data_IF_651691245926
#
_entry.id   IF_651691245926
#
_cell.length_a   1.000
_cell.length_b   1.000
_cell.length_c   1.000
_cell.angle_alpha   90.00
_cell.angle_beta   90.00
_cell.angle_gamma   90.00
#
_symmetry.space_group_name_H-M   'P 1'
#
loop_
_entity.id
_entity.type
_entity.pdbx_description
1 polymer ?
#
# COMPACT_ATOMS: atom_id res chain seq x y z
N UNK A 1 -26.23 13.75 -17.18
CA UNK A 1 -25.03 13.03 -18.17
C UNK A 1 -24.10 13.68 -17.05
N UNK A 2 -23.20 12.90 -17.14
CA UNK A 2 -21.65 12.97 -16.13
C UNK A 2 -21.09 14.02 -17.29
N UNK A 3 -21.20 14.32 -18.59
CA UNK A 3 -19.95 15.30 -19.17
C UNK A 3 -21.16 16.29 -20.33
N UNK A 4 -20.63 17.59 -20.57
CA UNK A 4 -21.09 18.43 -21.23
C UNK A 4 -21.69 17.74 -22.37
N UNK A 5 -21.98 18.75 -23.66
CA UNK A 5 -23.07 18.31 -24.69
C UNK A 5 -21.34 18.51 -25.42
N UNK A 6 -20.96 17.52 -26.35
CA UNK A 6 -19.89 17.52 -27.01
C UNK A 6 -18.14 16.92 -26.22
N UNK A 7 -18.93 16.17 -25.04
CA UNK A 7 -18.23 15.74 -24.20
C UNK A 7 -18.33 14.42 -23.75
N UNK A 8 -19.98 13.37 -24.51
CA UNK A 8 -20.58 12.59 -23.75
C UNK A 8 -20.16 11.20 -24.27
N UNK A 9 -19.03 11.44 -25.33
CA UNK A 9 -18.71 10.60 -26.24
C UNK A 9 -17.36 10.10 -26.20
N UNK A 10 -16.57 8.95 -25.79
CA UNK A 10 -15.79 8.71 -26.33
C UNK A 10 -15.39 7.30 -26.98
N UNK A 11 -14.04 6.94 -27.66
CA UNK A 11 -14.19 6.12 -28.51
C UNK A 11 -12.26 5.18 -27.69
N UNK A 12 -12.83 3.70 -27.56
CA UNK A 12 -12.28 3.28 -26.89
C UNK A 12 -11.59 1.73 -27.65
N UNK A 13 -10.76 1.85 -29.07
CA UNK A 13 -10.87 0.52 -29.32
C UNK A 13 -10.02 -0.78 -28.52
N UNK A 14 -9.81 -1.81 -29.04
CA UNK A 14 -8.93 -2.68 -28.48
C UNK A 14 -9.09 -3.78 -29.40
N UNK A 15 -7.50 -4.26 -29.57
CA UNK A 15 -7.26 -5.07 -30.57
C UNK A 15 -6.25 -6.36 -29.81
N UNK A 16 -6.67 -7.55 -30.13
CA UNK A 16 -5.66 -8.56 -29.52
C UNK A 16 -5.09 -9.67 -30.32
N UNK A 17 -4.27 -10.30 -30.12
CA UNK A 17 -3.49 -11.33 -30.72
C UNK A 17 -2.84 -12.14 -30.33
N UNK A 18 -3.17 -13.90 -30.66
CA UNK A 18 -2.56 -14.79 -29.83
C UNK A 18 -1.79 -16.01 -31.15
N UNK A 19 -0.54 -16.07 -30.77
CA UNK A 19 -0.03 -16.98 -31.59
C UNK A 19 0.43 -17.98 -30.66
N UNK A 20 -0.34 -19.69 -31.55
CA UNK A 20 0.35 -21.00 -30.52
C UNK A 20 1.36 -21.37 -31.66
N UNK A 21 2.30 -21.13 -31.02
CA UNK A 21 3.59 -21.56 -31.93
C UNK A 21 3.60 -22.89 -31.59
N UNK A 22 3.12 -23.93 -30.46
CA UNK A 22 3.27 -25.37 -30.27
C UNK A 22 2.44 -26.04 -31.57
N UNK A 23 1.56 -25.18 -32.38
CA UNK A 23 0.86 -25.63 -33.45
C UNK A 23 1.55 -25.82 -34.51
N UNK A 24 2.50 -25.24 -34.98
CA UNK A 24 3.41 -24.57 -36.17
C UNK A 24 4.19 -26.24 -36.30
N UNK A 25 4.05 -26.32 -37.58
CA UNK A 25 4.63 -27.48 -38.31
C UNK A 25 6.05 -27.15 -37.92
N UNK A 26 6.91 -26.67 -37.73
CA UNK A 26 8.50 -26.09 -37.74
C UNK A 26 8.92 -26.48 -35.85
N UNK A 27 7.96 -26.57 -35.32
CA UNK A 27 8.10 -27.10 -34.11
C UNK A 27 7.87 -28.29 -33.72
N UNK A 28 7.45 -28.88 -34.45
CA UNK A 28 7.00 -30.44 -34.34
C UNK A 28 7.92 -31.24 -33.62
N UNK A 29 9.21 -31.20 -33.82
CA UNK A 29 10.47 -31.80 -32.96
C UNK A 29 10.16 -31.93 -31.49
N UNK A 30 9.51 -30.22 -30.71
CA UNK A 30 9.97 -30.16 -29.79
C UNK A 30 8.44 -30.37 -29.24
N UNK A 31 7.26 -31.06 -29.80
CA UNK A 31 5.81 -30.84 -28.59
C UNK A 31 6.28 -32.18 -28.09
N UNK A 32 7.02 -32.82 -27.84
CA UNK A 32 6.98 -34.13 -26.66
C UNK A 32 7.78 -32.87 -25.60
N UNK A 33 8.47 -32.38 -25.20
CA UNK A 33 8.54 -31.59 -24.62
C UNK A 33 7.81 -30.21 -23.71
N UNK A 34 7.64 -29.62 -25.20
CA UNK A 34 6.42 -28.37 -25.11
C UNK A 34 5.75 -28.53 -25.44
N UNK A 35 4.34 -29.02 -24.60
CA UNK A 35 2.84 -29.01 -24.80
C UNK A 35 2.31 -28.37 -25.01
N UNK A 36 2.27 -26.84 -24.54
CA UNK A 36 2.06 -25.39 -24.84
C UNK A 36 2.78 -24.50 -25.08
N UNK A 37 2.80 -23.59 -26.42
CA UNK A 37 3.88 -22.71 -26.38
C UNK A 37 3.18 -21.33 -26.90
N UNK A 38 2.17 -20.74 -26.50
CA UNK A 38 1.49 -19.62 -27.13
C UNK A 38 2.48 -18.12 -26.57
N UNK A 39 2.27 -16.96 -26.86
CA UNK A 39 2.34 -15.93 -27.55
C UNK A 39 1.12 -14.81 -27.01
N UNK A 40 0.96 -13.88 -26.74
CA UNK A 40 -0.14 -13.13 -26.37
C UNK A 40 0.17 -11.83 -26.64
N UNK A 41 -1.05 -10.95 -27.04
CA UNK A 41 -0.44 -9.73 -27.59
C UNK A 41 -1.71 -9.03 -27.31
N UNK A 42 -1.63 -7.99 -26.38
CA UNK A 42 -3.27 -7.06 -26.39
C UNK A 42 -2.44 -5.73 -26.72
N UNK A 43 -3.63 -4.86 -27.34
CA UNK A 43 -3.47 -2.95 -26.85
C UNK A 43 -4.76 -2.83 -26.52
N UNK A 44 -5.47 -1.90 -25.71
CA UNK A 44 -7.00 -1.68 -25.33
C UNK A 44 -7.04 -0.41 -24.97
N UNK A 45 -7.85 0.50 -25.52
CA UNK A 45 -8.23 1.68 -24.51
C UNK A 45 -10.01 1.33 -23.67
N UNK A 46 -8.93 1.75 -22.45
CA UNK A 46 -10.64 1.74 -21.51
C UNK A 46 -10.97 4.11 -21.32
N UNK A 47 -12.19 3.99 -21.11
CA UNK A 47 -12.95 4.87 -20.01
C UNK A 47 -13.45 4.86 -19.18
N UNK A 48 -12.89 6.38 -18.03
CA UNK A 48 -13.52 5.97 -17.05
C UNK A 48 -14.34 6.91 -16.99
N UNK A 49 -15.36 7.51 -16.87
CA UNK A 49 -16.36 8.32 -16.05
C UNK A 49 -17.05 7.99 -14.66
N UNK A 50 -15.76 7.91 -13.57
CA UNK A 50 -16.20 7.92 -12.43
C UNK A 50 -16.17 9.67 -11.97
N UNK A 51 -17.12 10.18 -12.53
CA UNK A 51 -17.67 11.81 -11.91
C UNK A 51 -18.79 12.26 -11.50
N UNK A 52 -18.91 13.10 -11.00
CA UNK A 52 -20.66 13.16 -10.12
C UNK A 52 -21.49 13.97 -11.26
N UNK A 53 -22.60 13.41 -11.16
CA UNK A 53 -23.72 14.07 -12.24
C UNK A 53 -23.53 15.18 -12.62
N UNK A 54 -23.60 15.78 -13.09
CA UNK A 54 -23.80 17.29 -13.63
C UNK A 54 -22.59 17.99 -13.02
N UNK A 55 -21.46 17.58 -12.41
CA UNK A 55 -20.23 18.39 -12.37
C UNK A 55 -19.64 19.37 -12.96
N UNK A 56 -20.32 19.42 -14.43
CA UNK A 56 -19.88 20.53 -14.97
C UNK A 56 -21.02 21.49 -15.23
N UNK A 57 -21.96 21.68 -14.15
CA UNK A 57 -22.56 22.88 -14.07
C UNK A 57 -22.21 23.61 -12.71
N UNK A 58 -22.26 24.32 -12.75
CA UNK A 58 -21.89 25.43 -11.56
C UNK A 58 -23.34 25.60 -10.87
N UNK A 59 -23.16 25.37 -9.89
CA UNK A 59 -24.54 25.55 -8.97
C UNK A 59 -24.69 26.40 -7.96
N UNK A 60 -25.81 27.07 -7.25
CA UNK A 60 -26.28 27.89 -6.30
C UNK A 60 -26.59 27.10 -5.55
N UNK A 61 -25.42 27.20 -4.16
CA UNK A 61 -26.50 26.13 -2.86
C UNK A 61 -26.86 27.76 -2.08
N UNK A 62 -28.09 27.73 -1.96
CA UNK A 62 -28.89 28.37 -0.73
C UNK A 62 -29.49 27.41 0.08
N UNK A 63 -29.83 28.35 1.17
CA UNK A 63 -30.45 28.15 2.83
C UNK A 63 -29.42 28.26 3.09
N UNK A 64 -28.41 28.12 3.71
CA UNK A 64 -26.61 28.26 3.96
C UNK A 64 -27.15 29.07 5.07
N UNK A 65 -26.80 28.86 6.31
CA UNK A 65 -27.05 30.11 7.61
C UNK A 65 -24.92 30.96 7.40
N UNK A 66 -25.10 32.20 6.80
CA UNK A 66 -24.05 32.57 7.06
C UNK A 66 -23.35 33.30 8.10
N UNK A 67 -22.06 33.11 8.75
CA UNK A 67 -21.78 33.15 9.78
C UNK A 67 -21.70 34.34 10.81
N UNK A 68 -22.05 35.46 9.97
CA UNK A 68 -22.31 37.16 10.17
C UNK A 68 -24.05 37.12 11.12
N UNK A 69 -24.22 37.77 11.90
CA UNK A 69 -25.57 37.84 12.61
C UNK A 69 -25.81 39.68 12.12
N UNK A 70 -26.65 39.55 11.67
CA UNK A 70 -27.38 41.30 11.42
C UNK A 70 -28.53 41.45 12.35
N UNK A 71 -28.39 42.89 12.99
CA UNK A 71 -29.35 43.11 14.04
C UNK A 71 -29.33 42.37 15.01
N UNK A 72 -30.28 41.61 15.34
CA UNK A 72 -31.11 41.20 16.69
C UNK A 72 -30.48 39.72 17.03
N UNK A 73 -29.41 39.32 16.23
CA UNK A 73 -28.41 38.03 16.68
C UNK A 73 -29.17 37.06 15.02
N UNK A 74 -30.09 37.20 14.87
CA UNK A 74 -30.52 36.52 14.13
C UNK A 74 -29.04 35.94 12.37
N UNK A 75 -29.01 35.06 12.19
CA UNK A 75 -28.11 34.64 11.41
C UNK A 75 -28.75 34.54 9.63
N UNK A 76 -28.32 35.35 8.93
CA UNK A 76 -29.14 34.88 8.12
C UNK A 76 -29.23 33.98 6.91
N UNK A 77 -29.78 33.69 6.31
CA UNK A 77 -29.65 32.18 5.07
C UNK A 77 -28.98 33.33 3.76
N UNK A 78 -28.06 32.68 3.60
CA UNK A 78 -27.03 32.75 2.44
C UNK A 78 -27.46 32.14 1.42
N UNK A 79 -26.18 32.49 0.46
CA UNK A 79 -25.92 31.69 -1.19
C UNK A 79 -24.59 31.82 -1.37
N UNK A 80 -24.16 30.50 -1.69
CA UNK A 80 -23.06 30.55 -2.10
C UNK A 80 -22.82 29.65 -3.43
N UNK A 81 -22.19 30.02 -4.03
CA UNK A 81 -21.86 29.76 -5.70
C UNK A 81 -20.45 28.48 -5.34
N UNK A 82 -20.96 27.33 -6.17
CA UNK A 82 -20.13 26.49 -6.13
C UNK A 82 -18.70 26.72 -6.96
N UNK A 83 -17.33 26.08 -6.34
CA UNK A 83 -16.42 26.37 -7.34
C UNK A 83 -16.64 26.13 -8.64
N UNK A 84 -15.94 26.98 -9.64
CA UNK A 84 -16.49 27.36 -10.85
C UNK A 84 -15.63 26.01 -11.71
N UNK A 85 -16.76 25.77 -12.89
CA UNK A 85 -16.70 23.89 -13.07
C UNK A 85 -15.67 24.24 -14.66
N UNK A 86 -15.11 23.31 -14.88
CA UNK A 86 -14.45 23.09 -16.14
C UNK A 86 -15.92 22.49 -17.61
N UNK A 87 -16.14 23.39 -17.76
CA UNK A 87 -17.16 22.78 -18.99
C UNK A 87 -16.58 21.73 -19.70
N UNK A 88 -15.46 21.58 -20.33
CA UNK A 88 -14.99 21.18 -21.04
C UNK A 88 -13.94 19.99 -21.04
N UNK A 89 -14.04 19.35 -19.24
CA UNK A 89 -13.20 18.16 -18.65
C UNK A 89 -14.40 16.67 -19.62
N UNK A 90 -13.20 15.71 -20.01
CA UNK A 90 -14.34 14.68 -20.86
C UNK A 90 -13.25 13.65 -20.07
N UNK A 91 -13.39 11.98 -20.68
CA UNK A 91 -13.09 11.01 -20.05
C UNK A 91 -11.81 10.62 -19.90
N UNK A 92 -11.30 10.69 -18.20
CA UNK A 92 -10.39 9.57 -18.33
C UNK A 92 -9.79 8.30 -19.23
N UNK A 93 -8.73 8.11 -20.22
CA UNK A 93 -8.42 7.41 -21.22
C UNK A 93 -7.22 6.15 -20.29
N UNK A 94 -7.43 5.07 -20.08
CA UNK A 94 -6.24 3.91 -19.71
C UNK A 94 -5.91 3.26 -20.68
N UNK A 95 -5.04 3.10 -21.55
CA UNK A 95 -4.92 2.31 -22.47
C UNK A 95 -3.03 1.66 -21.56
N UNK A 96 -3.73 0.33 -22.20
CA UNK A 96 -3.11 -0.78 -21.69
C UNK A 96 -2.47 -1.45 -23.16
N UNK A 97 -1.20 -1.44 -22.93
CA UNK A 97 -0.11 -2.63 -23.48
C UNK A 97 0.23 -4.07 -23.04
N UNK A 98 0.12 -4.60 -23.49
CA UNK A 98 0.32 -6.04 -23.09
C UNK A 98 0.81 -7.56 -23.57
N UNK A 99 2.49 -7.59 -23.48
CA UNK A 99 2.51 -9.29 -23.60
C UNK A 99 2.77 -9.93 -23.00
N UNK A 100 2.37 -11.23 -23.08
CA UNK A 100 2.09 -12.61 -22.27
C UNK A 100 2.54 -13.56 -22.75
N UNK A 101 3.09 -14.86 -22.34
CA UNK A 101 3.81 -16.25 -22.69
C UNK A 101 3.07 -17.15 -22.21
N UNK A 102 2.28 -17.87 -22.50
CA UNK A 102 2.11 -19.22 -21.64
C UNK A 102 2.92 -20.16 -22.48
N UNK A 103 3.38 -20.89 -21.31
CA UNK A 103 4.20 -22.12 -21.36
C UNK A 103 3.76 -23.54 -20.41
N UNK A 104 3.71 -24.55 -21.26
CA UNK A 104 3.15 -26.08 -20.86
C UNK A 104 4.49 -26.64 -21.04
N UNK A 105 4.99 -27.62 -19.98
CA UNK A 105 5.89 -28.65 -19.77
C UNK A 105 5.78 -29.73 -19.82
N UNK A 106 6.25 -30.83 -19.82
CA UNK A 106 6.13 -32.10 -19.92
C UNK A 106 4.93 -32.89 -19.88
N UNK A 107 3.79 -32.70 -20.81
CA UNK A 107 2.60 -32.79 -20.86
C UNK A 107 1.33 -32.66 -19.80
N UNK A 108 2.35 -31.26 -19.73
CA UNK A 108 1.45 -29.92 -18.97
C UNK A 108 1.25 -30.45 -17.70
N UNK A 109 2.61 -30.48 -16.85
CA UNK A 109 2.42 -31.25 -15.30
C UNK A 109 3.09 -29.43 -14.72
N UNK A 110 3.66 -29.15 -15.70
CA UNK A 110 4.71 -27.95 -15.56
C UNK A 110 4.07 -26.83 -16.13
N UNK A 111 3.01 -26.12 -15.65
CA UNK A 111 2.52 -24.65 -16.81
C UNK A 111 2.97 -23.13 -16.35
N UNK A 112 3.61 -22.54 -17.12
CA UNK A 112 3.54 -21.38 -16.52
C UNK A 112 2.91 -19.66 -17.26
N UNK A 113 2.52 -19.27 -16.91
CA UNK A 113 1.88 -18.23 -17.39
C UNK A 113 2.72 -16.61 -17.10
N UNK A 114 3.34 -15.82 -17.87
CA UNK A 114 4.11 -14.95 -17.88
C UNK A 114 3.42 -13.49 -18.56
N UNK A 115 3.36 -11.89 -18.38
CA UNK A 115 2.52 -11.27 -18.68
C UNK A 115 3.64 -10.09 -18.03
N UNK A 116 3.84 -8.62 -19.14
CA UNK A 116 4.21 -7.80 -19.19
C UNK A 116 3.71 -6.82 -19.60
N UNK A 117 3.65 -5.66 -18.68
CA UNK A 117 2.68 -4.74 -19.58
C UNK A 117 3.08 -3.39 -19.02
N UNK A 118 2.77 -2.20 -19.94
CA UNK A 118 2.53 -0.76 -19.56
C UNK A 118 0.97 -0.30 -19.90
N UNK A 119 0.94 0.68 -19.07
CA UNK A 119 -0.42 1.22 -18.63
C UNK A 119 -0.47 2.38 -18.67
N UNK A 120 -1.43 3.47 -19.56
CA UNK A 120 -0.94 4.71 -19.44
C UNK A 120 -2.35 5.36 -19.27
N UNK A 121 -2.50 5.75 -18.06
CA UNK A 121 -3.20 6.81 -17.45
C UNK A 121 -3.37 8.45 -17.96
N UNK A 122 -4.34 8.49 -18.76
CA UNK A 122 -4.44 9.95 -19.54
C UNK A 122 -5.50 10.50 -18.90
N UNK A 123 -5.41 12.08 -19.04
CA UNK A 123 -6.06 13.14 -18.84
C UNK A 123 -7.26 12.69 -17.50
N UNK A 124 -6.29 12.54 -16.69
CA UNK A 124 -7.25 12.54 -15.26
C UNK A 124 -7.28 13.65 -14.63
N UNK A 125 -8.84 13.66 -14.15
CA UNK A 125 -9.69 14.46 -13.68
C UNK A 125 -8.90 14.81 -12.10
N UNK A 126 -8.14 15.84 -12.27
CA UNK A 126 -7.57 16.48 -10.96
C UNK A 126 -8.23 17.99 -10.78
N UNK A 127 -7.63 18.97 -9.75
CA UNK A 127 -7.60 20.01 -9.25
C UNK A 127 -6.65 20.53 -10.38
N UNK A 128 -7.01 21.48 -11.51
CA UNK A 128 -6.08 22.38 -11.37
C UNK A 128 -5.32 23.10 -11.21
N UNK A 129 -4.81 24.02 -11.95
CA UNK A 129 -3.63 25.31 -10.97
C UNK A 129 -4.46 25.88 -10.27
N UNK A 130 -3.69 25.87 -8.66
CA UNK A 130 -4.20 26.32 -7.27
C UNK A 130 -4.78 28.18 -7.77
N UNK A 131 -5.95 28.48 -7.26
CA UNK A 131 -6.54 29.93 -8.26
C UNK A 131 -5.81 30.47 -6.86
N UNK A 132 -5.44 32.04 -7.15
CA UNK A 132 -5.30 32.79 -6.11
C UNK A 132 -6.26 33.15 -5.34
N UNK A 133 -5.43 33.20 -3.56
CA UNK A 133 -6.74 32.85 -2.69
C UNK A 133 -8.11 34.21 -2.73
N UNK A 134 -7.80 35.21 -3.36
CA UNK A 134 -8.63 36.54 -3.75
C UNK A 134 -9.67 35.98 -4.55
N UNK A 135 -9.79 34.79 -5.25
CA UNK A 135 -10.72 34.53 -6.14
C UNK A 135 -11.96 34.13 -4.96
N UNK A 136 -11.59 32.88 -3.48
CA UNK A 136 -12.58 32.62 -2.73
C UNK A 136 -13.08 31.12 -2.91
N UNK A 137 -12.39 30.67 -3.97
CA UNK A 137 -13.18 29.44 -4.45
C UNK A 137 -11.94 28.37 -5.01
N UNK A 138 -12.12 27.32 -4.68
CA UNK A 138 -11.16 25.77 -5.06
C UNK A 138 -11.10 25.81 -6.45
N UNK A 139 -10.29 25.30 -6.73
CA UNK A 139 -9.66 25.32 -8.26
C UNK A 139 -10.50 24.09 -9.16
N UNK A 140 -10.69 24.26 -10.23
CA UNK A 140 -12.10 23.30 -10.88
C UNK A 140 -11.14 22.25 -11.48
N UNK A 141 -11.63 21.16 -11.62
CA UNK A 141 -11.26 19.93 -12.07
C UNK A 141 -11.30 19.82 -13.38
N UNK A 142 -9.92 19.37 -13.92
CA UNK A 142 -10.09 19.35 -15.23
C UNK A 142 -9.19 18.21 -15.93
N UNK A 143 -8.71 17.96 -16.81
CA UNK A 143 -7.86 16.73 -17.12
C UNK A 143 -6.67 16.62 -17.34
N UNK A 144 -5.87 16.80 -15.99
CA UNK A 144 -4.79 17.43 -15.80
C UNK A 144 -3.63 16.88 -15.43
N UNK A 145 -3.67 15.63 -15.13
CA UNK A 145 -2.70 14.41 -14.86
C UNK A 145 -2.59 13.47 -15.59
N UNK A 146 -1.10 12.67 -15.90
CA UNK A 146 -1.47 11.69 -16.31
C UNK A 146 -0.31 10.79 -15.36
N UNK A 147 -0.43 9.37 -15.54
CA UNK A 147 0.22 8.10 -15.18
C UNK A 147 0.86 7.10 -15.86
N UNK A 148 2.08 6.72 -15.38
CA UNK A 148 2.27 5.55 -16.19
C UNK A 148 2.88 4.53 -15.25
N UNK A 149 2.10 3.45 -15.53
CA UNK A 149 2.43 1.98 -15.00
C UNK A 149 3.35 1.42 -15.37
N UNK A 150 4.18 0.04 -15.35
CA UNK A 150 4.82 -0.72 -15.73
C UNK A 150 4.87 -2.08 -14.57
N UNK A 151 4.62 -2.75 -14.99
CA UNK A 151 4.14 -4.12 -14.52
C UNK A 151 4.75 -5.27 -15.04
N UNK A 152 4.98 -6.39 -14.27
CA UNK A 152 4.46 -8.14 -14.80
C UNK A 152 4.24 -8.56 -13.80
N UNK A 153 3.95 -9.86 -14.24
CA UNK A 153 3.14 -10.76 -13.42
C UNK A 153 3.77 -12.83 -13.86
N UNK A 154 3.88 -13.27 -13.48
CA UNK A 154 3.78 -14.81 -13.48
C UNK A 154 3.28 -15.60 -12.56
N UNK A 155 3.14 -16.58 -13.28
CA UNK A 155 2.19 -17.67 -12.03
C UNK A 155 2.77 -19.46 -12.70
N UNK A 156 3.20 -19.59 -11.89
CA UNK A 156 3.65 -21.21 -12.59
C UNK A 156 2.91 -21.87 -11.02
N UNK A 157 2.69 -23.61 -12.53
CA UNK A 157 1.82 -24.34 -11.52
C UNK A 157 2.66 -25.54 -12.10
N UNK A 158 2.80 -26.52 -10.86
CA UNK A 158 2.83 -27.75 -10.98
C UNK A 158 2.22 -28.86 -10.94
N UNK A 159 1.37 -29.87 -11.73
CA UNK A 159 0.85 -30.76 -11.22
C UNK A 159 0.98 -32.21 -11.84
N UNK A 160 1.41 -32.96 -10.56
CA UNK A 160 2.09 -34.53 -10.77
C UNK A 160 1.09 -35.46 -9.50
N UNK A 161 1.05 -36.46 -10.23
CA UNK A 161 0.83 -37.66 -9.42
C UNK A 161 1.69 -39.00 -9.53
N UNK A 162 1.73 -39.84 -8.64
CA UNK A 162 2.46 -41.04 -8.53
C UNK A 162 1.66 -42.04 -7.65
N UNK A 163 2.09 -43.34 -7.18
CA UNK A 163 1.87 -44.22 -6.88
C UNK A 163 2.55 -44.59 -5.84
N UNK A 164 1.22 -44.30 -4.66
CA UNK A 164 1.59 -44.56 -3.13
C UNK A 164 1.36 -45.52 -2.54
N UNK A 165 2.07 -46.61 -1.71
CA UNK A 165 1.40 -47.57 -1.52
C UNK A 165 -0.11 -48.27 -2.26
N UNK A 166 0.11 -48.54 -3.42
CA UNK A 166 -1.15 -48.86 -4.25
C UNK A 166 -2.21 -47.98 -4.62
N UNK A 167 -1.93 -46.58 -4.16
CA UNK A 167 -3.32 -45.76 -4.81
C UNK A 167 -2.62 -44.83 -4.64
N UNK A 168 -2.70 -43.53 -5.93
CA UNK A 168 -2.71 -42.69 -6.83
C UNK A 168 -2.41 -41.82 -5.22
N UNK A 169 -1.48 -40.85 -5.11
CA UNK A 169 -1.12 -39.32 -4.50
C UNK A 169 -1.06 -38.38 -5.76
N UNK A 170 -2.34 -37.32 -5.62
CA UNK A 170 -2.14 -36.59 -6.26
C UNK A 170 -1.38 -35.28 -5.55
N UNK A 171 -0.39 -34.19 -6.29
CA UNK A 171 -0.10 -32.86 -5.32
C UNK A 171 0.18 -31.55 -6.99
N UNK A 172 -0.45 -30.52 -6.26
CA UNK A 172 -0.03 -29.31 -6.67
C UNK A 172 0.41 -28.32 -5.92
N UNK A 173 1.25 -27.54 -6.59
CA UNK A 173 1.91 -26.13 -6.04
C UNK A 173 1.81 -25.16 -7.55
N UNK A 174 1.26 -24.45 -7.05
CA UNK A 174 0.99 -22.88 -7.52
C UNK A 174 1.83 -21.36 -7.06
N UNK A 175 2.31 -20.98 -7.88
CA UNK A 175 3.05 -20.29 -7.37
C UNK A 175 2.62 -18.85 -8.32
N UNK A 176 2.59 -17.64 -7.64
CA UNK A 176 1.92 -16.60 -8.05
C UNK A 176 2.54 -15.17 -7.60
N UNK A 177 3.34 -14.20 -8.50
CA UNK A 177 4.70 -13.22 -8.14
C UNK A 177 4.24 -12.05 -9.27
N UNK A 178 3.98 -10.95 -8.82
CA UNK A 178 3.70 -10.11 -9.42
C UNK A 178 4.21 -8.82 -8.94
N UNK A 179 4.74 -7.69 -9.86
CA UNK A 179 5.52 -6.62 -9.13
C UNK A 179 4.50 -5.29 -9.98
N UNK A 180 4.29 -3.91 -9.38
CA UNK A 180 4.52 -3.17 -10.73
C UNK A 180 4.85 -1.61 -10.09
N UNK A 181 5.26 -0.72 -10.70
CA UNK A 181 5.28 0.78 -10.46
C UNK A 181 4.91 1.77 -11.05
N UNK A 182 4.44 2.40 -10.79
CA UNK A 182 3.91 3.75 -10.95
C UNK A 182 4.55 5.22 -11.17
N UNK A 183 4.79 5.64 -12.03
CA UNK A 183 5.32 7.17 -12.12
C UNK A 183 4.03 8.42 -12.77
N UNK A 184 3.97 9.33 -12.18
CA UNK A 184 3.71 10.42 -12.64
C UNK A 184 4.31 10.84 -13.95
N UNK A 185 3.78 10.71 -15.29
CA UNK A 185 4.39 11.68 -16.69
C UNK A 185 3.50 12.99 -16.81
N UNK A 186 2.97 13.42 -16.30
CA UNK A 186 2.27 15.00 -16.31
C UNK A 186 1.37 15.30 -15.50
N UNK A 187 1.44 16.31 -14.96
CA UNK A 187 0.98 17.07 -13.54
C UNK A 187 1.46 18.40 -13.61
N UNK A 188 0.66 19.31 -13.17
CA UNK A 188 0.44 21.03 -13.28
C UNK A 188 1.58 21.41 -12.24
N UNK A 189 2.73 20.85 -11.34
CA UNK A 189 3.38 21.29 -10.61
C UNK A 189 4.91 21.38 -11.17
N UNK A 190 5.13 22.06 -11.72
CA UNK A 190 6.85 22.67 -12.41
C UNK A 190 7.75 22.71 -11.65
N UNK A 191 7.13 23.38 -10.49
CA UNK A 191 8.51 23.48 -9.34
C UNK A 191 9.13 22.64 -8.31
N UNK A 192 7.44 20.98 -9.17
CA UNK A 192 8.23 20.03 -8.30
C UNK A 192 7.49 20.39 -6.67
N UNK A 193 7.03 21.03 -6.38
CA UNK A 193 6.57 21.06 -4.50
C UNK A 193 5.93 19.89 -4.41
N UNK A 194 6.85 19.31 -2.92
CA UNK A 194 6.96 18.20 -2.31
C UNK A 194 5.40 18.19 -1.44
N UNK A 195 4.41 17.45 -1.51
CA UNK A 195 3.15 17.52 -0.92
C UNK A 195 2.04 17.50 -1.79
N UNK A 196 2.49 17.39 -3.29
CA UNK A 196 1.71 17.25 -4.52
C UNK A 196 2.16 16.69 -5.25
N UNK A 197 1.63 15.53 -6.69
CA UNK A 197 1.73 14.69 -7.34
C UNK A 197 2.89 16.18 -8.45
N UNK A 198 4.07 15.73 -8.55
CA UNK A 198 4.93 16.67 -9.43
C UNK A 198 5.83 14.69 -10.94
N UNK A 199 5.63 15.67 -12.12
CA UNK A 199 6.45 14.90 -12.92
C UNK A 199 7.50 14.02 -12.59
N UNK A 200 7.40 12.74 -12.83
CA UNK A 200 8.73 11.62 -12.45
C UNK A 200 8.54 11.41 -11.49
N UNK A 201 7.71 11.75 -10.28
CA UNK A 201 7.67 11.26 -8.82
C UNK A 201 6.94 9.91 -9.23
N UNK A 202 7.44 8.51 -8.48
CA UNK A 202 6.84 7.53 -8.60
C UNK A 202 6.10 7.80 -6.95
N UNK A 203 4.89 7.32 -7.09
CA UNK A 203 3.55 7.28 -6.74
C UNK A 203 4.13 6.49 -5.15
N UNK A 204 3.50 6.77 -3.89
CA UNK A 204 4.14 6.21 -3.06
C UNK A 204 5.48 6.52 -2.50
N UNK A 205 5.89 7.33 -2.60
CA UNK A 205 7.42 7.65 -2.40
C UNK A 205 7.10 8.43 -0.61
N UNK A 206 8.00 8.28 0.21
CA UNK A 206 7.97 8.62 1.47
C UNK A 206 9.52 9.51 1.19
N UNK A 207 9.78 10.79 1.41
CA UNK A 207 10.31 11.73 2.05
C UNK A 207 10.67 11.53 3.04
N UNK A 208 11.62 11.73 3.42
CA UNK A 208 12.12 11.50 5.23
C UNK A 208 14.12 11.78 5.06
N UNK A 209 13.85 12.46 6.74
CA UNK A 209 15.39 12.47 7.20
C UNK A 209 16.13 11.59 6.95
N UNK A 210 17.51 11.34 7.40
CA UNK A 210 18.25 10.42 7.31
C UNK A 210 18.56 10.61 9.18
N UNK A 211 18.82 9.36 9.53
CA UNK A 211 19.41 9.39 10.93
C UNK A 211 21.18 8.79 11.09
N UNK A 212 21.54 8.93 11.82
CA UNK A 212 22.98 8.41 12.19
C UNK A 212 23.03 7.90 13.49
N UNK A 213 21.80 7.42 13.71
CA UNK A 213 21.57 6.82 15.36
C UNK A 213 20.81 7.73 16.78
N UNK A 214 21.18 7.67 17.84
CA UNK A 214 21.09 8.43 18.95
C UNK A 214 22.57 9.14 19.47
N UNK A 215 22.63 10.25 20.18
CA UNK A 215 23.36 10.73 20.78
C UNK A 215 23.75 9.75 21.97
N UNK A 216 25.29 9.72 22.13
CA UNK A 216 25.61 8.36 23.18
C UNK A 216 25.98 9.17 24.63
N UNK A 217 26.43 10.57 24.69
CA UNK A 217 26.54 10.97 25.41
C UNK A 217 26.08 12.35 25.26
N UNK A 218 26.17 13.48 26.81
CA UNK A 218 25.37 14.89 26.49
C UNK A 218 26.47 15.61 25.64
N UNK A 219 27.71 15.53 26.16
CA UNK A 219 29.32 16.30 25.58
C UNK A 219 28.50 16.01 23.58
N UNK A 220 28.76 14.63 23.26
CA UNK A 220 28.37 14.49 22.15
C UNK A 220 27.28 15.63 21.38
N UNK A 221 26.16 15.75 22.08
CA UNK A 221 24.54 16.10 22.11
C UNK A 221 25.30 18.09 21.98
N UNK A 222 25.96 18.30 22.93
CA UNK A 222 26.22 19.56 23.53
C UNK A 222 27.38 20.05 22.04
N UNK A 223 28.10 19.06 21.60
CA UNK A 223 29.19 19.82 20.56
C UNK A 223 28.57 19.42 19.38
N UNK A 224 27.42 19.01 18.85
CA UNK A 224 26.89 18.88 17.66
C UNK A 224 27.18 19.70 16.96
N UNK A 225 27.71 20.14 15.66
CA UNK A 225 27.58 21.24 14.83
C UNK A 225 26.21 21.61 14.24
N UNK A 226 25.65 20.47 13.69
CA UNK A 226 24.10 20.81 12.73
C UNK A 226 23.24 21.16 13.87
N UNK A 227 22.96 21.92 13.14
CA UNK A 227 21.24 22.49 14.12
C UNK A 227 20.14 21.86 13.65
N UNK A 228 19.65 21.32 14.18
CA UNK A 228 18.27 20.61 13.84
C UNK A 228 17.31 20.72 14.93
N UNK A 229 16.91 22.01 15.07
CA UNK A 229 15.94 22.92 15.60
C UNK A 229 14.10 21.94 15.08
N UNK A 230 14.61 22.74 13.53
CA UNK A 230 13.84 22.14 13.24
C UNK A 230 12.50 21.33 12.75
N UNK A 231 13.78 19.59 13.42
CA UNK A 231 13.49 18.40 13.39
C UNK A 231 12.72 18.33 14.93
N UNK A 232 13.55 18.68 15.42
CA UNK A 232 13.54 18.74 16.81
C UNK A 232 12.99 19.89 18.20
N UNK A 233 11.74 20.39 17.30
CA UNK A 233 11.50 21.45 18.08
C UNK A 233 10.52 21.07 19.46
N UNK A 234 11.72 20.96 20.35
CA UNK A 234 11.11 20.47 21.75
C UNK A 234 10.72 21.69 22.44
N UNK A 235 9.90 21.89 22.61
CA UNK A 235 8.87 22.66 23.34
C UNK A 235 9.50 24.05 23.13
N UNK A 236 9.93 24.92 22.39
CA UNK A 236 10.43 25.98 23.06
C UNK A 236 10.92 26.83 24.02
N UNK A 237 11.38 25.83 24.32
CA UNK A 237 12.89 25.73 25.73
C UNK A 237 13.40 26.59 24.77
N UNK A 238 13.69 27.72 25.95
CA UNK A 238 14.81 28.22 24.66
C UNK A 238 16.32 27.76 25.46
N UNK A 239 16.96 27.98 24.25
CA UNK A 239 18.00 27.15 23.88
C UNK A 239 19.42 27.77 23.67
N UNK A 240 19.96 27.77 24.71
CA UNK A 240 21.73 27.78 24.42
C UNK A 240 22.10 26.32 23.75
N UNK A 241 21.82 25.38 23.54
CA UNK A 241 21.99 23.80 23.28
C UNK A 241 21.11 23.01 22.86
N UNK A 242 20.15 23.79 21.87
CA UNK A 242 18.60 23.13 21.21
C UNK A 242 18.60 21.68 22.07
N UNK A 243 18.47 21.79 23.42
CA UNK A 243 18.14 21.28 24.50
C UNK A 243 18.52 19.61 24.29
N UNK A 244 19.03 19.19 23.21
CA UNK A 244 19.53 18.28 22.70
C UNK A 244 20.64 17.49 24.02
N UNK A 245 19.74 15.82 23.82
CA UNK A 245 20.72 15.18 24.89
C UNK A 245 21.19 14.21 24.79
N UNK A 246 21.77 13.09 25.31
CA UNK A 246 22.05 11.68 25.34
C UNK A 246 20.95 10.83 24.93
N UNK A 247 20.64 10.04 23.60
CA UNK A 247 19.28 9.62 23.51
C UNK A 247 18.26 10.27 23.03
N UNK A 248 18.67 11.20 22.31
CA UNK A 248 17.68 12.09 21.21
C UNK A 248 18.61 11.41 20.36
N UNK A 249 17.53 11.81 18.87
CA UNK A 249 17.81 10.98 17.42
C UNK A 249 19.11 11.99 16.65
N UNK A 250 19.77 11.54 16.52
CA UNK A 250 20.84 11.91 16.06
C UNK A 250 20.83 12.48 13.73
N UNK A 251 20.08 13.46 13.93
CA UNK A 251 20.14 13.65 12.16
C UNK A 251 20.92 13.81 11.25
N UNK A 252 21.14 13.19 10.38
CA UNK A 252 22.07 13.84 8.96
C UNK A 252 21.72 14.96 8.38
N UNK A 253 22.72 16.18 8.70
CA UNK A 253 22.92 16.79 7.37
C UNK A 253 23.04 15.81 5.65
N UNK A 254 22.58 16.53 4.70
CA UNK A 254 22.77 16.25 3.74
C UNK A 254 23.45 16.88 2.24
N UNK A 255 23.35 18.33 2.82
CA UNK A 255 23.85 19.21 1.74
C UNK A 255 24.99 19.77 2.28
N UNK A 256 24.96 19.67 3.65
CA UNK A 256 26.58 20.09 4.16
C UNK A 256 26.64 21.74 4.60
N UNK A 257 24.94 22.26 5.20
CA UNK A 257 25.14 23.63 5.27
C UNK A 257 24.97 23.45 6.88
N UNK A 258 25.35 22.51 7.55
CA UNK A 258 25.08 22.32 8.95
C UNK A 258 23.65 23.00 9.59
N UNK A 259 22.73 23.22 9.21
CA UNK A 259 21.06 22.97 9.41
C UNK A 259 19.84 22.05 8.69
N UNK A 260 19.78 21.43 9.65
CA UNK A 260 18.44 20.57 9.24
C UNK A 260 17.19 21.30 8.16
N UNK A 261 17.30 21.19 7.76
CA UNK A 261 16.22 21.72 6.38
C UNK A 261 15.02 20.53 6.00
N UNK A 262 13.65 21.54 5.61
CA UNK A 262 13.25 20.94 4.76
C UNK A 262 13.06 20.64 3.53
N UNK A 263 13.05 19.37 2.43
CA UNK A 263 12.89 19.99 1.42
C UNK A 263 11.50 19.96 0.76
N UNK A 264 11.40 21.03 0.05
CA UNK A 264 10.23 22.02 -0.11
C UNK A 264 9.69 21.69 -1.48
N UNK A 265 10.88 21.33 -2.63
CA UNK A 265 10.64 20.72 -4.11
C UNK A 265 11.68 19.60 -3.69
N UNK A 266 11.10 18.52 -5.38
CA UNK A 266 12.30 17.92 -5.75
C UNK A 266 13.32 18.36 -6.71
N UNK A 267 13.28 19.86 -6.81
CA UNK A 267 14.31 20.48 -7.90
C UNK A 267 15.52 21.31 -6.90
N UNK A 268 15.00 21.36 -5.81
CA UNK A 268 16.04 21.85 -4.36
C UNK A 268 15.92 20.93 -3.46
N UNK A 269 16.57 19.72 -3.23
CA UNK A 269 17.25 18.55 -2.68
C UNK A 269 17.46 19.64 -0.90
N UNK A 270 17.07 19.46 0.20
CA UNK A 270 17.76 19.41 1.31
C UNK A 270 17.93 18.63 2.00
N UNK A 271 17.83 18.06 3.21
CA UNK A 271 17.97 17.10 3.92
C UNK A 271 16.98 16.09 4.35
N UNK A 272 16.33 15.88 3.30
CA UNK A 272 15.34 15.08 2.91
C UNK A 272 15.59 14.33 1.60
N UNK A 273 15.42 12.96 1.91
CA UNK A 273 15.88 12.06 0.33
C UNK A 273 14.11 11.16 0.03
N UNK A 274 14.08 10.24 -0.82
CA UNK A 274 13.13 9.33 -0.69
C UNK A 274 13.83 7.73 -0.03
N UNK A 275 13.36 7.96 1.09
CA UNK A 275 13.59 6.66 2.30
C UNK A 275 12.94 5.55 1.79
N UNK A 276 11.96 5.55 1.12
CA UNK A 276 10.77 4.32 1.34
C UNK A 276 9.63 4.25 0.31
N UNK A 277 9.04 3.72 -0.38
CA UNK A 277 7.69 3.83 -0.49
C UNK A 277 6.53 2.53 -0.40
N UNK A 278 5.15 3.57 -0.05
CA UNK A 278 4.43 3.20 0.66
C UNK A 278 3.83 2.12 -0.08
N UNK A 279 3.46 2.13 -1.56
CA UNK A 279 2.68 0.82 -1.84
C UNK A 279 3.85 -0.55 -2.25
N UNK A 280 2.39 -1.88 -2.51
CA UNK A 280 3.39 -2.80 -2.22
C UNK A 280 3.93 -3.48 -3.63
N UNK A 281 5.46 -3.82 -2.91
CA UNK A 281 6.39 -4.44 -4.50
C UNK A 281 6.49 -5.78 -4.08
N UNK A 282 6.24 -6.54 -4.76
CA UNK A 282 6.66 -8.11 -5.11
C UNK A 282 5.90 -9.03 -4.17
N UNK A 283 4.36 -8.81 -4.80
CA UNK A 283 2.91 -9.43 -3.98
C UNK A 283 3.07 -10.88 -4.80
N UNK A 284 3.28 -11.70 -3.80
CA UNK A 284 3.07 -13.03 -4.09
C UNK A 284 1.99 -13.67 -3.43
N UNK A 285 1.79 -15.09 -4.10
CA UNK A 285 1.03 -16.61 -3.46
C UNK A 285 1.75 -17.65 -3.41
N UNK A 286 1.41 -18.48 -2.65
CA UNK A 286 1.78 -19.85 -2.88
C UNK A 286 0.50 -20.75 -2.28
N UNK A 287 -0.01 -21.51 -3.16
CA UNK A 287 -0.79 -22.33 -2.83
C UNK A 287 -0.51 -24.16 -3.14
N UNK A 288 -1.08 -25.05 -2.15
CA UNK A 288 -0.60 -26.23 -2.21
C UNK A 288 -1.50 -26.92 -1.99
N UNK A 289 -1.57 -28.18 -2.94
CA UNK A 289 -2.72 -29.31 -2.77
C UNK A 289 -2.60 -30.35 -2.76
N UNK A 290 -2.87 -31.29 -2.45
CA UNK A 290 -2.69 -33.02 -1.66
C UNK A 290 -3.67 -33.43 -1.87
N UNK A 291 -3.88 -35.13 -2.50
CA UNK A 291 -4.25 -36.14 -1.83
C UNK A 291 -4.23 -37.35 -2.30
N UNK A 292 -4.47 -37.96 -1.28
CA UNK A 292 -4.15 -39.20 -1.07
C UNK A 292 -5.30 -40.19 -0.40
N UNK A 293 -5.65 -41.35 -0.73
CA UNK A 293 -6.49 -42.52 -0.01
C UNK A 293 -7.67 -41.82 0.99
N UNK A 294 -8.55 -40.72 0.49
CA UNK A 294 -9.37 -39.63 1.39
C UNK A 294 -8.83 -39.11 2.25
N UNK A 295 -7.94 -38.55 2.55
CA UNK A 295 -7.12 -37.29 3.14
C UNK A 295 -6.66 -36.58 1.46
N UNK A 296 -7.39 -35.13 2.28
CA UNK A 296 -6.84 -34.06 1.34
C UNK A 296 -6.75 -32.77 2.02
N UNK A 297 -5.50 -32.05 1.40
CA UNK A 297 -4.50 -31.21 1.98
C UNK A 297 -4.93 -29.78 1.01
N UNK A 298 -5.02 -28.92 1.46
CA UNK A 298 -4.79 -27.47 0.98
C UNK A 298 -4.45 -26.52 2.06
N UNK A 299 -3.27 -25.74 1.44
CA UNK A 299 -2.61 -24.73 1.93
C UNK A 299 -2.94 -23.24 1.08
N UNK A 300 -2.96 -22.04 1.41
CA UNK A 300 -2.61 -20.98 0.90
C UNK A 300 -2.14 -19.67 1.85
N UNK A 301 -0.81 -19.88 1.13
CA UNK A 301 0.13 -18.29 1.67
C UNK A 301 0.31 -17.69 0.61
N UNK A 302 0.10 -16.26 1.19
CA UNK A 302 -0.34 -14.82 0.47
C UNK A 302 0.82 -13.67 1.26
N UNK A 303 1.38 -13.06 0.75
CA UNK A 303 2.35 -11.67 1.04
C UNK A 303 2.74 -11.00 0.58
N UNK A 304 3.41 -9.89 0.72
CA UNK A 304 4.25 -8.69 0.13
C UNK A 304 5.56 -8.69 0.47
N UNK A 305 6.18 -8.93 -0.40
CA UNK A 305 7.59 -8.53 -0.51
C UNK A 305 8.53 -7.45 0.02
N UNK A 306 8.13 -6.58 -0.47
CA UNK A 306 8.69 -4.68 0.43
C UNK A 306 7.43 -3.84 0.29
N UNK A 307 7.06 -3.10 1.31
CA UNK A 307 6.58 -2.01 1.58
C UNK A 307 7.18 -1.31 2.59
N UNK A 308 6.96 0.23 2.57
CA UNK A 308 7.42 0.67 3.89
C UNK A 308 6.06 1.73 4.31
N UNK A 309 6.46 1.55 5.71
CA UNK A 309 5.07 2.70 6.18
C UNK A 309 6.26 3.27 7.39
N UNK A 310 5.60 4.86 7.52
CA UNK A 310 5.81 5.22 8.68
C UNK A 310 4.93 5.66 9.78
N UNK A 311 4.91 5.37 10.95
CA UNK A 311 3.73 5.49 11.73
C UNK A 311 3.46 6.97 12.05
N UNK A 312 2.17 7.51 12.21
CA UNK A 312 1.99 8.51 12.24
C UNK A 312 1.87 8.92 13.69
N UNK A 313 1.73 10.45 14.37
CA UNK A 313 2.00 10.42 16.02
C UNK A 313 0.53 10.09 16.25
N UNK A 314 -0.21 9.54 15.99
CA UNK A 314 -1.68 9.18 16.29
C UNK A 314 -1.25 7.59 16.78
N UNK A 315 0.10 7.05 16.00
CA UNK A 315 0.02 5.29 16.28
C UNK A 315 0.18 5.08 17.66
N UNK A 316 -0.41 4.82 18.82
CA UNK A 316 -0.33 4.79 19.83
C UNK A 316 0.19 2.89 19.92
N UNK A 317 -0.18 1.97 18.87
CA UNK A 317 0.13 1.00 19.07
C UNK A 317 1.83 0.57 19.22
N UNK A 318 2.34 1.67 17.98
CA UNK A 318 4.13 1.97 17.54
C UNK A 318 4.37 2.42 18.94
N UNK A 319 4.22 3.63 18.91
CA UNK A 319 4.53 4.56 19.52
C UNK A 319 5.04 4.78 21.05
N UNK A 320 3.44 4.26 21.52
CA UNK A 320 3.41 3.96 23.02
C UNK A 320 2.76 5.22 23.48
N UNK A 321 3.93 5.53 24.83
CA UNK A 321 3.93 6.54 25.65
C UNK A 321 4.50 8.09 24.66
N UNK A 322 5.14 7.82 23.49
CA UNK A 322 5.59 8.82 22.97
C UNK A 322 4.38 9.39 22.27
N UNK A 323 3.06 8.77 21.80
CA UNK A 323 2.21 9.59 21.88
C UNK A 323 1.29 9.71 22.30
N UNK A 324 1.38 9.56 23.34
CA UNK A 324 0.18 10.10 24.43
C UNK A 324 0.41 9.61 25.93
N UNK A 325 1.40 9.83 26.62
CA UNK A 325 2.11 9.54 27.97
C UNK A 325 0.78 9.37 28.81
N UNK A 326 0.04 9.92 28.89
CA UNK A 326 -1.34 9.84 30.25
C UNK A 326 -2.26 9.06 29.47
N UNK A 327 -2.62 8.70 28.38
CA UNK A 327 -3.85 7.59 27.81
C UNK A 327 -3.53 6.82 26.87
N UNK A 328 -2.30 6.31 26.65
CA UNK A 328 -2.01 5.27 25.60
C UNK A 328 -1.72 3.61 26.41
N UNK A 329 -1.58 2.69 24.87
CA UNK A 329 -0.88 1.41 25.22
C UNK A 329 0.38 1.70 25.26
N UNK A 330 0.87 0.80 26.53
CA UNK A 330 2.18 0.43 26.86
C UNK A 330 3.08 -1.16 26.34
N UNK A 331 3.75 -1.24 25.21
CA UNK A 331 4.01 -2.65 24.86
C UNK A 331 4.72 -2.90 26.22
N UNK A 332 4.55 -3.98 26.66
CA UNK A 332 5.16 -5.40 27.32
C UNK A 332 7.39 -4.94 27.18
N UNK A 333 7.90 -4.88 26.39
CA UNK A 333 8.64 -4.95 25.97
C UNK A 333 9.34 -3.31 25.84
N UNK A 334 8.46 -2.46 26.29
CA UNK A 334 8.65 -1.01 26.26
C UNK A 334 9.94 -0.33 26.94
N UNK A 335 10.18 -0.92 28.21
CA UNK A 335 11.37 -1.24 29.21
C UNK A 335 12.44 -1.11 28.56
N UNK A 336 12.63 -2.41 27.60
CA UNK A 336 14.03 -2.97 26.58
C UNK A 336 14.16 -2.08 25.57
N UNK A 337 13.23 -1.91 24.86
CA UNK A 337 13.29 -0.74 23.61
C UNK A 337 13.46 0.75 23.81
N UNK A 338 13.34 1.42 25.03
CA UNK A 338 13.42 2.45 25.26
C UNK A 338 14.83 3.40 25.74
N UNK A 339 15.43 3.69 25.18
CA UNK A 339 16.77 4.54 25.77
C UNK A 339 17.02 5.18 26.91
N UNK A 340 17.73 4.47 27.71
CA UNK A 340 18.35 4.74 29.22
C UNK A 340 19.55 4.93 29.54
N UNK A 341 20.38 5.05 30.22
CA UNK A 341 21.74 5.28 30.39
C UNK A 341 22.49 3.58 30.18
N UNK A 342 21.54 2.54 30.92
CA UNK A 342 21.60 1.45 30.97
C UNK A 342 21.61 0.63 29.54
N UNK A 343 20.91 1.13 28.18
CA UNK A 343 20.44 0.82 27.07
C UNK A 343 20.61 1.75 26.20
N UNK A 344 22.01 2.24 26.02
CA UNK A 344 22.13 3.41 25.30
C UNK A 344 22.37 3.38 23.60
N UNK A 345 21.38 2.01 23.42
CA UNK A 345 21.75 1.19 21.91
C UNK A 345 20.26 0.78 21.97
N UNK A 346 19.15 1.34 22.59
CA UNK A 346 17.98 1.14 22.15
C UNK A 346 17.28 1.37 21.27
N UNK A 347 16.23 0.65 20.85
CA UNK A 347 15.46 1.03 19.09
C UNK A 347 14.94 2.33 19.35
N UNK A 348 13.92 2.71 20.17
CA UNK A 348 12.99 4.25 20.47
C UNK A 348 14.33 5.14 21.36
N UNK A 349 14.40 6.45 21.22
CA UNK A 349 15.01 7.71 21.64
C UNK A 349 14.48 7.57 23.39
N UNK A 350 15.50 8.36 23.50
CA UNK A 350 14.82 8.85 25.27
C UNK A 350 13.88 9.64 24.94
N UNK A 351 12.84 9.17 26.55
CA UNK A 351 11.46 9.64 26.60
C UNK A 351 11.29 11.20 26.82
N UNK A 352 10.35 11.98 26.25
CA UNK A 352 10.28 13.18 26.40
C UNK A 352 8.84 13.54 26.91
N UNK A 353 7.98 13.17 27.13
CA UNK A 353 6.96 12.83 26.87
C UNK A 353 5.66 13.06 25.34
N UNK A 354 4.75 13.92 25.67
CA UNK A 354 4.14 13.93 24.56
C UNK A 354 4.33 14.80 23.73
N UNK A 355 5.44 15.51 23.51
CA UNK A 355 6.34 16.60 22.28
C UNK A 355 6.53 16.00 21.35
N UNK A 356 7.52 14.77 21.33
CA UNK A 356 7.62 14.38 20.92
C UNK A 356 6.70 13.99 19.10
N UNK A 357 5.73 13.73 19.09
CA UNK A 357 4.63 13.48 17.89
C UNK A 357 3.73 13.97 18.02
N UNK A 358 3.30 15.66 18.41
CA UNK A 358 2.28 16.82 18.58
C UNK A 358 2.69 17.15 16.69
N UNK A 359 1.40 17.64 16.64
CA UNK A 359 1.08 18.17 15.16
C UNK A 359 2.00 19.42 14.67
N UNK A 360 2.77 19.76 14.98
CA UNK A 360 3.99 20.90 14.44
C UNK A 360 5.62 19.78 14.32
N UNK A 361 6.34 20.42 13.76
CA UNK A 361 7.65 19.58 13.44
C UNK A 361 8.60 19.08 14.76
N UNK A 362 8.11 18.27 14.97
CA UNK A 362 8.71 17.50 16.68
C UNK A 362 9.52 16.11 15.90
N UNK A 363 10.50 15.72 16.61
CA UNK A 363 11.16 14.91 16.69
C UNK A 363 10.96 13.50 15.89
N UNK A 364 10.13 12.98 16.34
CA UNK A 364 9.40 11.71 15.60
C UNK A 364 8.05 11.81 15.01
N UNK A 365 7.73 13.01 14.65
CA UNK A 365 6.53 13.36 13.44
C UNK A 365 6.99 13.32 12.15
N UNK A 366 8.23 13.37 12.43
CA UNK A 366 8.86 13.31 10.25
C UNK A 366 8.97 12.34 9.84
N UNK A 367 8.95 11.98 9.33
CA UNK A 367 9.36 10.16 8.55
C UNK A 367 10.86 10.40 8.17
N UNK A 368 12.07 9.58 8.77
CA UNK A 368 13.04 9.27 9.23
C UNK A 368 13.22 8.27 8.68
N UNK A 369 14.68 7.60 8.68
CA UNK A 369 15.29 6.27 8.18
C UNK A 369 15.33 4.88 9.51
N UNK A 370 15.22 6.11 10.63
CA UNK A 370 15.02 4.81 11.92
C UNK A 370 13.61 4.53 12.35
N UNK A 371 13.46 5.22 12.28
CA UNK A 371 11.42 4.57 12.70
C UNK A 371 10.43 4.13 11.00
N UNK A 372 11.15 4.25 9.97
CA UNK A 372 10.56 3.58 8.97
C UNK A 372 10.02 2.02 8.82
N UNK A 373 9.15 1.51 9.10
CA UNK A 373 8.76 0.76 9.23
C UNK A 373 8.52 -0.25 7.69
N UNK A 374 9.19 -1.21 7.51
CA UNK A 374 9.15 -2.65 6.32
C UNK A 374 7.90 -3.26 6.88
N UNK A 375 6.86 -3.19 6.35
CA UNK A 375 5.50 -4.06 6.43
C UNK A 375 5.15 -5.02 5.90
N UNK A 376 6.11 -5.56 5.15
CA UNK A 376 6.51 -6.95 4.02
C UNK A 376 5.73 -8.12 4.89
N UNK A 377 5.37 -9.11 4.29
CA UNK A 377 4.51 -10.11 5.30
C UNK A 377 3.96 -11.20 4.15
N UNK A 378 4.31 -12.51 5.09
CA UNK A 378 3.91 -13.88 4.46
C UNK A 378 2.57 -14.36 5.56
N UNK A 379 1.42 -14.53 5.31
CA UNK A 379 0.94 -15.14 6.05
C UNK A 379 0.01 -16.76 5.35
N UNK A 380 0.16 -17.36 6.35
CA UNK A 380 -1.15 -18.49 5.97
C UNK A 380 -2.68 -18.16 6.10
N UNK A 381 -2.97 -18.12 5.31
CA UNK A 381 -4.05 -17.58 4.90
C UNK A 381 -5.13 -18.57 5.19
N UNK A 382 -4.90 -19.40 4.48
CA UNK A 382 -5.92 -20.63 4.48
C UNK A 382 -5.17 -22.51 5.02
N UNK A 383 -5.74 -23.18 5.52
CA UNK A 383 -4.96 -24.35 5.61
C UNK A 383 -6.24 -25.12 6.06
N UNK A 384 -6.58 -26.65 5.22
CA UNK A 384 -7.57 -27.24 4.85
C UNK A 384 -6.74 -28.69 5.17
N UNK A 385 -7.64 -29.57 6.10
CA UNK A 385 -7.26 -31.17 6.14
C UNK A 385 -8.44 -31.59 6.21
N UNK A 386 -9.17 -32.74 5.10
CA UNK A 386 -9.97 -32.99 5.18
C UNK A 386 -9.46 -34.69 4.96
N UNK A 387 -10.66 -35.82 5.31
CA UNK A 387 -10.89 -36.85 5.13
C UNK A 387 -12.21 -37.15 4.72
N UNK A 388 -12.23 -37.98 3.57
CA UNK A 388 -13.22 -38.56 2.96
C UNK A 388 -13.32 -40.03 3.58
N UNK A 389 -14.51 -40.50 4.07
CA UNK A 389 -15.33 -41.85 4.62
C UNK A 389 -14.69 -42.89 3.30
N UNK A 390 -14.37 -43.91 3.58
CA UNK A 390 -14.68 -44.55 2.71
C UNK A 390 -15.49 -45.41 2.63
N UNK A 391 -16.37 -45.40 0.85
CA UNK A 391 -17.42 -46.05 0.14
C UNK A 391 -18.46 -47.03 1.17
N UNK A 392 -17.24 -48.11 1.19
CA UNK A 392 -17.74 -49.53 1.84
C UNK A 392 -18.51 -49.14 3.30
N UNK A 393 -17.82 -48.13 3.91
CA UNK A 393 -18.66 -48.00 5.40
C UNK A 393 -19.80 -46.94 4.98
N UNK A 394 -20.16 -46.19 4.18
CA UNK A 394 -21.40 -45.25 3.90
C UNK A 394 -22.63 -46.26 3.28
N UNK A 395 -21.74 -47.16 2.40
CA UNK A 395 -23.28 -48.18 1.64
C UNK A 395 -24.39 -48.52 2.66
N UNK A 396 -24.30 -48.87 3.56
CA UNK A 396 -25.05 -49.79 4.47
C UNK A 396 -26.11 -48.29 5.26
N UNK A 397 -25.36 -47.01 5.11
CA UNK A 397 -26.19 -45.62 5.42
C UNK A 397 -26.91 -45.32 4.21
N UNK A 398 -26.67 -45.13 2.95
CA UNK A 398 -27.22 -44.64 1.71
C UNK A 398 -26.61 -43.52 1.80
N UNK A 399 -25.29 -43.45 1.70
CA UNK A 399 -24.33 -41.85 1.66
C UNK A 399 -23.83 -42.36 0.68
N UNK A 400 -23.53 -41.04 -0.12
CA UNK A 400 -22.26 -41.20 -1.20
C UNK A 400 -21.17 -40.85 -0.69
N UNK A 401 -20.84 -40.14 -0.13
CA UNK A 401 -20.05 -39.35 0.20
C UNK A 401 -20.00 -38.65 1.68
N UNK A 402 -19.17 -39.06 2.80
CA UNK A 402 -19.37 -38.34 4.51
C UNK A 402 -17.73 -37.80 4.11
N UNK A 403 -17.46 -36.15 4.35
CA UNK A 403 -16.10 -35.93 4.47
C UNK A 403 -16.23 -35.05 6.11
N UNK A 404 -15.30 -35.36 6.38
CA UNK A 404 -14.54 -34.26 7.90
C UNK A 404 -13.97 -33.59 7.94
N UNK A 405 -13.59 -32.26 8.04
CA UNK A 405 -11.96 -31.40 7.89
C UNK A 405 -12.02 -30.40 8.71
N UNK A 406 -11.07 -30.17 9.07
CA UNK A 406 -10.76 -28.54 9.87
C UNK A 406 -10.00 -27.94 8.91
N UNK A 407 -10.20 -26.28 9.09
CA UNK A 407 -10.02 -25.53 8.52
C UNK A 407 -9.41 -24.35 9.27
N UNK A 408 -8.05 -24.03 8.88
CA UNK A 408 -7.80 -23.21 10.12
C UNK A 408 -7.56 -21.81 8.68
N UNK A 409 -7.47 -20.30 9.34
CA UNK A 409 -7.39 -18.88 8.83
C UNK A 409 -6.47 -18.37 9.82
N UNK A 410 -5.75 -17.70 8.54
CA UNK A 410 -4.87 -16.36 9.51
C UNK A 410 -3.61 -16.74 9.90
N UNK A 411 -3.46 -18.18 10.46
CA UNK A 411 -2.81 -18.82 11.39
C UNK A 411 -1.81 -18.22 11.88
N UNK A 412 -0.68 -18.04 10.98
CA UNK A 412 0.19 -17.58 11.06
C UNK A 412 0.88 -16.36 9.98
N UNK A 413 1.74 -15.11 10.82
CA UNK A 413 2.15 -14.09 9.96
C UNK A 413 3.85 -14.13 10.66
N UNK A 414 4.37 -13.48 9.47
CA UNK A 414 5.82 -13.17 9.48
C UNK A 414 5.89 -11.74 9.25
N UNK A 415 6.51 -11.18 9.66
CA UNK A 415 7.14 -9.74 9.17
C UNK A 415 7.95 -9.11 10.14
N UNK A 416 8.44 -8.63 9.19
CA UNK A 416 9.73 -7.48 9.77
C UNK A 416 8.86 -6.31 10.51
N UNK A 417 7.67 -6.11 10.58
CA UNK A 417 7.53 -4.97 11.43
C UNK A 417 7.90 -5.07 13.03
N UNK A 418 8.35 -3.87 13.41
CA UNK A 418 8.85 -3.82 14.82
C UNK A 418 7.75 -4.19 15.97
N UNK A 419 6.63 -3.30 15.59
CA UNK A 419 5.27 -3.79 16.26
C UNK A 419 4.54 -5.26 16.66
N UNK A 420 4.22 -5.47 17.35
CA UNK A 420 3.90 -7.22 17.18
C UNK A 420 2.52 -7.11 17.57
N UNK A 421 2.00 -5.50 17.61
CA UNK A 421 0.36 -5.27 18.20
C UNK A 421 -0.14 -4.35 16.66
N UNK A 422 0.69 -4.42 15.58
CA UNK A 422 0.32 -4.45 14.66
C UNK A 422 0.28 -4.95 13.29
N UNK A 423 -1.19 -5.23 12.17
CA UNK A 423 -1.38 -5.76 11.49
C UNK A 423 -0.14 -5.47 10.82
N UNK A 424 0.48 -6.09 9.64
CA UNK A 424 1.09 -5.77 9.04
C UNK A 424 0.30 -5.17 7.28
N UNK A 425 -0.23 -6.06 7.08
CA UNK A 425 -1.62 -5.77 5.91
C UNK A 425 -2.79 -4.85 6.14
N UNK A 426 -2.46 -4.25 7.30
CA UNK A 426 -3.65 -2.94 8.00
C UNK A 426 -2.60 -1.43 7.91
N UNK A 427 -1.00 -1.70 8.04
CA UNK A 427 -0.31 -1.26 8.86
C UNK A 427 0.03 0.35 7.59
N UNK A 428 -0.30 -0.18 6.07
CA UNK A 428 0.11 1.07 4.80
C UNK A 428 -1.69 1.13 4.54
N UNK A 429 -2.52 0.97 5.52
CA UNK A 429 -3.82 1.14 4.54
C UNK A 429 -4.34 2.72 5.13
N UNK A 430 -4.37 3.43 4.64
CA UNK A 430 -4.98 4.85 4.49
C UNK A 430 -6.19 5.03 4.96
N UNK A 431 -6.71 5.07 6.09
CA UNK A 431 -7.68 5.31 7.38
C UNK A 431 -8.38 6.79 6.55
N UNK A 432 -8.79 7.11 5.66
CA UNK A 432 -9.76 8.17 5.62
C UNK A 432 -10.10 9.11 6.92
N UNK A 433 -9.58 9.86 7.39
CA UNK A 433 -9.38 10.77 8.47
C UNK A 433 -10.35 12.32 8.57
N UNK A 434 -11.17 11.87 9.29
CA UNK A 434 -12.01 13.72 9.70
C UNK A 434 -11.96 13.95 11.14
N UNK A 435 -11.48 13.11 11.95
CA UNK A 435 -12.13 13.73 13.47
C UNK A 435 -10.82 13.21 14.15
N UNK A 436 -9.65 14.39 14.87
CA UNK A 436 -8.65 14.70 16.17
C UNK A 436 -8.25 13.26 16.39
N UNK A 437 -8.69 12.04 16.33
CA UNK A 437 -7.93 10.77 17.40
C UNK A 437 -8.00 9.70 16.43
N UNK A 438 -7.54 9.44 15.44
CA UNK A 438 -7.59 8.02 15.15
C UNK A 438 -6.07 7.47 15.16
N UNK A 439 -6.24 6.74 16.70
CA UNK A 439 -5.38 5.46 16.61
C UNK A 439 -5.35 4.61 15.32
N UNK A 440 -4.56 4.58 14.49
CA UNK A 440 -4.77 3.57 13.53
C UNK A 440 -4.90 2.03 14.12
N UNK A 441 -6.19 1.74 14.80
CA UNK A 441 -6.70 0.80 15.79
C UNK A 441 -7.73 0.11 14.70
N UNK A 442 -7.14 -0.45 13.65
CA UNK A 442 -7.65 -1.67 12.90
C UNK A 442 -8.21 -2.91 13.91
N UNK A 443 -9.03 -3.48 14.26
CA UNK A 443 -9.28 -5.03 14.88
C UNK A 443 -7.75 -5.55 14.47
N UNK A 444 -7.06 -5.97 14.86
CA UNK A 444 -6.23 -7.52 14.37
C UNK A 444 -7.14 -8.60 13.65
N UNK A 445 -6.33 -8.61 12.66
CA UNK A 445 -7.02 -9.98 12.00
C UNK A 445 -6.70 -11.50 13.01
N UNK A 446 -8.37 -11.71 12.88
CA UNK A 446 -9.02 -12.86 13.60
C UNK A 446 -8.18 -14.33 13.16
N UNK A 447 -7.72 -14.83 14.14
CA UNK A 447 -7.26 -16.45 13.55
C UNK A 447 -8.66 -17.22 13.82
N UNK A 448 -9.01 -17.99 12.79
CA UNK A 448 -10.18 -18.94 12.63
C UNK A 448 -9.93 -20.33 12.71
N UNK A 449 -10.55 -21.16 13.34
CA UNK A 449 -10.35 -22.53 13.44
C UNK A 449 -11.85 -22.89 13.39
N UNK A 450 -12.36 -23.79 12.29
CA UNK A 450 -13.33 -24.55 11.58
C UNK A 450 -13.34 -26.36 11.29
N UNK A 451 -14.33 -26.40 11.71
CA UNK A 451 -14.18 -27.92 11.66
C UNK A 451 -15.98 -28.23 11.66
N UNK A 452 -16.42 -29.07 10.01
CA UNK A 452 -17.25 -29.44 9.53
C UNK A 452 -17.02 -30.82 9.00
N UNK A 453 -18.07 -31.19 8.49
CA UNK A 453 -18.96 -32.42 8.21
C UNK A 453 -19.84 -32.20 6.47
N UNK A 454 -19.06 -32.45 5.78
CA UNK A 454 -19.51 -32.52 4.29
C UNK A 454 -20.74 -33.98 3.96
N UNK A 455 -21.80 -34.11 3.56
CA UNK A 455 -22.45 -35.33 3.51
C UNK A 455 -23.25 -34.86 1.91
N UNK A 456 -22.80 -35.78 1.38
CA UNK A 456 -23.99 -36.46 0.27
C UNK A 456 -24.50 -37.52 0.29
N UNK A 457 -25.61 -37.53 -0.21
CA UNK A 457 -26.72 -38.59 -0.24
C UNK A 457 -27.02 -38.99 -1.61
#
# INVERSE_FOLDING_TARGET
SRFARGHRYGFFPSVSAGWRINEEKFFAPLRKQISNLKLRFSLGALGNQQVGYYDYLQTISSGGTISYAFGDKNKASGASISAPNASDFTWETVVTKNIGLDLGLLNNRLNMTADIYVRDTKDMLMASKDLPNVYGASSPKTNAANLRTKGWEASISWNDSFNLKGKAFHYSVVLGLADNTTKVTKYNNDNKTLGTPYEGQQLGEIWGYVVDGLFKTDEEAENYPVNQSYVNNILNISVKSQGLHAGDVKYVDLDGDNIISPTLSANDVKDQKVIGNSLPRYTYSVRLAADWNGIDFSALLQGVGRQHWYPNGETSLFWGPYARPYCTFIPKDFLTDVWSEDNPDAYFPRPRGYVALDVNPRELSKPNTRYLQNVAYCRLKNVTVGYSLPRTWLKALHMERVRVYFSGENLFTFSPLHSNYIDPEHAGASTSWKSGHTNVTSYPMSKTYSFGIDVTF
#
